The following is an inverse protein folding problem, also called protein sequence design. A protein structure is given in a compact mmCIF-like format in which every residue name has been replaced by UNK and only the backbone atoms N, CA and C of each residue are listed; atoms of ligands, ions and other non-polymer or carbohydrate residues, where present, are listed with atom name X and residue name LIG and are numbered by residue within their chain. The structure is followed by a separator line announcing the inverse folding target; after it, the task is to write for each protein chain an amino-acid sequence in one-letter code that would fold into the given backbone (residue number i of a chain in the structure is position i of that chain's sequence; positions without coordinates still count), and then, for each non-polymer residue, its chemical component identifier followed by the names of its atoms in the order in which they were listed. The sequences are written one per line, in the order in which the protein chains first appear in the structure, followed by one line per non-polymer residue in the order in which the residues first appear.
data_IF_289351517892
#
_entry.id   IF_289351517892
#
_cell.length_a   1.000
_cell.length_b   1.000
_cell.length_c   1.000
_cell.angle_alpha   90.00
_cell.angle_beta   90.00
_cell.angle_gamma   90.00
#
_symmetry.space_group_name_H-M   'P 1'
#
loop_
_entity.id
_entity.type
_entity.pdbx_description
1 polymer ?
#
# COMPACT_ATOMS: atom_id res chain seq x y z
N UNK A 1 0.99 23.23 -10.49
CA UNK A 1 2.36 22.97 -10.23
C UNK A 1 2.42 22.78 -9.03
N UNK A 2 1.66 22.31 -7.97
CA UNK A 2 2.21 21.78 -7.11
C UNK A 2 2.07 20.75 -6.57
N UNK A 3 0.20 20.13 -7.25
CA UNK A 3 -0.15 18.71 -7.31
C UNK A 3 0.34 17.93 -7.83
N UNK A 4 0.62 18.32 -9.26
CA UNK A 4 1.47 17.65 -10.44
C UNK A 4 2.77 16.31 -9.85
N UNK A 5 3.78 17.27 -9.22
CA UNK A 5 4.82 16.11 -8.60
C UNK A 5 4.32 15.18 -7.36
N UNK A 6 3.33 15.68 -6.72
CA UNK A 6 2.91 14.65 -6.07
C UNK A 6 1.59 13.23 -6.70
N UNK A 7 1.37 14.05 -7.03
CA UNK A 7 0.34 12.91 -8.68
C UNK A 7 1.40 11.76 -8.95
N UNK A 8 2.82 12.27 -9.69
CA UNK A 8 3.59 11.58 -10.45
C UNK A 8 4.40 10.48 -9.29
N UNK A 9 4.67 10.73 -8.44
CA UNK A 9 5.29 9.74 -7.16
C UNK A 9 4.29 9.03 -6.64
N UNK A 10 3.29 9.06 -6.69
CA UNK A 10 2.05 8.63 -5.79
C UNK A 10 1.02 7.58 -6.99
N UNK A 11 1.96 7.21 -8.61
CA UNK A 11 0.91 6.61 -9.34
C UNK A 11 1.96 5.68 -9.91
N UNK A 12 1.34 4.19 -10.41
CA UNK A 12 1.49 3.16 -11.04
C UNK A 12 2.69 3.48 -12.46
N UNK A 13 3.95 3.74 -11.96
CA UNK A 13 4.67 4.03 -13.19
C UNK A 13 5.02 3.24 -14.46
N UNK A 14 4.98 1.61 -13.90
CA UNK A 14 5.24 0.61 -14.64
C UNK A 14 4.54 0.20 -15.62
N UNK A 15 3.57 0.85 -16.07
CA UNK A 15 2.30 0.19 -16.61
C UNK A 15 1.42 -1.02 -16.48
N UNK A 16 0.49 -1.23 -16.55
CA UNK A 16 -0.38 -2.22 -16.19
C UNK A 16 0.09 -3.70 -16.36
N UNK A 17 -0.21 -4.61 -15.39
CA UNK A 17 0.24 -5.87 -16.03
C UNK A 17 1.54 -6.46 -15.77
N UNK A 18 2.18 -5.83 -15.42
CA UNK A 18 3.67 -6.06 -14.95
C UNK A 18 4.11 -6.33 -13.57
N UNK A 19 4.24 -7.59 -13.00
CA UNK A 19 4.62 -8.21 -11.28
C UNK A 19 5.63 -7.05 -11.31
N UNK A 20 5.54 -6.89 -9.84
CA UNK A 20 6.54 -6.12 -8.58
C UNK A 20 7.26 -7.40 -8.39
N UNK A 21 8.50 -7.74 -8.76
CA UNK A 21 9.45 -8.76 -7.90
C UNK A 21 9.13 -8.78 -6.50
N UNK A 22 9.16 -7.84 -5.54
CA UNK A 22 9.10 -8.04 -3.95
C UNK A 22 7.54 -8.16 -3.56
N UNK A 23 6.28 -7.63 -4.26
CA UNK A 23 5.22 -7.93 -3.58
C UNK A 23 4.44 -8.99 -4.14
N UNK A 24 4.80 -9.26 -5.67
CA UNK A 24 3.74 -9.94 -6.30
C UNK A 24 2.53 -9.17 -7.42
N UNK A 25 1.37 -9.94 -7.89
CA UNK A 25 0.59 -9.97 -8.29
C UNK A 25 -0.48 -8.90 -8.01
N UNK A 26 -1.35 -7.59 -8.44
CA UNK A 26 -1.98 -6.61 -7.66
C UNK A 26 -1.26 -5.52 -7.78
N UNK A 27 -0.07 -5.62 -7.04
CA UNK A 27 0.68 -4.81 -7.49
C UNK A 27 1.49 -3.41 -8.18
N UNK A 28 1.30 -2.24 -8.73
CA UNK A 28 1.86 -1.90 -9.25
C UNK A 28 3.37 -1.27 -8.36
N UNK A 29 4.21 -0.59 -9.52
CA UNK A 29 5.40 0.51 -8.85
C UNK A 29 5.59 1.96 -9.11
N UNK A 30 5.78 2.39 -8.38
CA UNK A 30 5.56 4.23 -8.40
C UNK A 30 7.13 4.42 -8.23
N UNK A 31 7.33 5.74 -7.81
CA UNK A 31 9.04 6.24 -7.39
C UNK A 31 9.20 5.55 -6.19
N UNK A 32 9.75 4.52 -6.14
CA UNK A 32 10.49 4.05 -4.95
C UNK A 32 9.61 3.16 -3.93
N UNK A 33 8.56 2.69 -4.57
CA UNK A 33 7.36 2.09 -3.52
C UNK A 33 6.30 1.18 -4.19
N UNK A 34 6.02 0.37 -3.92
CA UNK A 34 4.63 -0.83 -4.33
C UNK A 34 3.86 0.49 -3.88
N UNK A 35 2.56 0.41 -5.28
CA UNK A 35 1.21 0.76 -5.18
C UNK A 35 0.38 -0.28 -5.50
N UNK A 36 -0.53 -0.58 -4.32
CA UNK A 36 -1.71 -1.57 -4.34
C UNK A 36 -2.56 -1.02 -5.71
N UNK A 37 -2.90 -2.03 -6.57
CA UNK A 37 -3.76 -1.68 -8.21
C UNK A 37 -4.81 -2.91 -7.99
N UNK A 38 -5.22 -3.89 -7.56
CA UNK A 38 -6.02 -4.39 -7.39
C UNK A 38 -6.10 -5.12 -5.72
N UNK A 39 -6.78 -5.13 -5.02
CA UNK A 39 -6.42 -5.92 -3.95
C UNK A 39 -7.00 -7.16 -3.67
N UNK A 40 -8.09 -8.06 -4.66
CA UNK A 40 -8.35 -8.81 -4.85
C UNK A 40 -7.39 -10.00 -5.49
N UNK A 41 -6.24 -9.41 -6.32
CA UNK A 41 -5.06 -10.23 -6.95
C UNK A 41 -3.73 -10.28 -6.29
N UNK A 42 -3.93 -9.14 -5.22
CA UNK A 42 -2.93 -9.55 -4.02
C UNK A 42 -3.09 -9.61 -2.68
N UNK A 43 -4.79 -10.42 -2.90
CA UNK A 43 -4.74 -11.22 -1.35
C UNK A 43 -4.83 -9.69 -0.22
N UNK A 44 -4.62 -8.69 -0.41
CA UNK A 44 -4.27 -7.81 0.44
C UNK A 44 -5.57 -7.02 1.23
N UNK A 45 -6.24 -6.50 2.50
CA UNK A 45 -6.76 -6.51 3.13
C UNK A 45 -6.65 -4.55 3.42
N UNK A 46 -5.70 -4.06 2.39
CA UNK A 46 -5.68 -2.13 2.37
C UNK A 46 -6.52 -1.73 1.00
N UNK A 47 -6.37 -0.73 0.88
CA UNK A 47 -7.04 0.28 -0.17
C UNK A 47 -6.14 0.05 -1.42
N UNK A 48 -7.13 0.50 -2.52
CA UNK A 48 -6.77 0.54 -3.77
C UNK A 48 -5.88 2.14 -3.43
N UNK A 49 -4.48 2.34 -4.06
CA UNK A 49 -3.54 2.92 -4.18
C UNK A 49 -2.62 3.51 -2.93
N UNK A 50 -3.03 2.50 -2.04
CA UNK A 50 -2.18 2.43 -0.78
C UNK A 50 -0.61 2.30 -1.12
N UNK A 51 0.15 2.59 -0.42
CA UNK A 51 1.28 2.89 -1.05
C UNK A 51 2.57 2.09 0.35
N UNK A 52 3.53 1.39 -0.45
CA UNK A 52 3.94 0.41 0.83
C UNK A 52 5.29 0.26 0.30
N UNK A 53 6.35 -0.18 1.52
CA UNK A 53 7.64 -1.22 1.05
C UNK A 53 8.20 -1.57 2.45
N UNK A 54 9.07 -3.05 2.06
CA UNK A 54 9.72 -4.01 2.86
C UNK A 54 10.78 -3.51 3.28
N UNK A 55 11.44 -3.64 4.51
CA UNK A 55 12.96 -3.65 4.95
C UNK A 55 13.46 -4.55 5.10
N UNK A 56 15.04 -4.64 4.93
CA UNK A 56 15.65 -6.29 5.06
C UNK A 56 15.08 -6.96 6.16
N UNK A 57 15.28 -6.14 7.37
CA UNK A 57 15.23 -7.04 8.72
C UNK A 57 13.55 -7.12 9.07
N UNK A 58 12.44 -7.48 8.01
CA UNK A 58 11.21 -7.58 8.61
C UNK A 58 10.16 -6.39 8.73
N UNK A 59 11.03 -5.50 9.11
CA UNK A 59 10.22 -3.98 8.75
C UNK A 59 9.06 -3.82 7.54
N UNK A 60 7.94 -3.05 7.81
CA UNK A 60 6.89 -2.69 6.62
C UNK A 60 6.34 -1.62 7.29
N UNK A 61 6.15 -0.75 6.11
CA UNK A 61 5.42 0.27 6.07
C UNK A 61 4.12 0.48 5.30
N UNK A 62 3.15 0.82 5.04
CA UNK A 62 2.34 1.19 4.42
C UNK A 62 1.12 2.77 4.48
N UNK A 63 0.50 2.90 3.89
CA UNK A 63 -0.02 4.89 3.91
C UNK A 63 -0.84 4.35 3.07
N UNK A 64 -2.56 4.69 3.60
CA UNK A 64 -3.72 4.51 3.16
C UNK A 64 -3.94 5.15 2.90
N UNK A 65 -4.53 6.41 1.75
CA UNK A 65 -4.97 7.75 1.45
C UNK A 65 -6.44 7.55 1.51
N UNK A 66 -7.11 6.28 1.00
CA UNK A 66 -8.59 6.10 1.44
C UNK A 66 -8.94 6.15 3.20
N UNK A 67 -8.44 5.24 3.31
CA UNK A 67 -8.73 5.69 5.10
C UNK A 67 -7.96 6.50 5.91
N UNK A 68 -7.14 7.33 5.02
CA UNK A 68 -5.99 8.38 5.78
C UNK A 68 -5.50 8.03 7.10
N UNK A 69 -4.78 6.26 6.99
CA UNK A 69 -4.12 5.97 7.62
C UNK A 69 -2.60 5.35 7.21
N UNK A 70 -1.73 5.71 8.70
CA UNK A 70 -0.15 5.03 8.29
C UNK A 70 -0.10 3.81 9.26
N UNK A 71 0.31 2.66 8.55
CA UNK A 71 0.74 1.53 9.42
C UNK A 71 1.99 1.86 9.16
N UNK A 72 3.05 1.31 10.42
CA UNK A 72 4.32 1.05 10.59
C UNK A 72 4.60 0.17 11.24
N UNK A 73 5.46 -1.02 11.11
CA UNK A 73 5.54 -1.95 11.78
C UNK A 73 6.97 -2.17 11.44
N UNK A 74 7.63 -2.07 12.76
CA UNK A 74 9.22 -2.14 13.34
C UNK A 74 9.73 -3.57 13.94
N UNK A 75 10.45 -4.52 12.90
CA UNK A 75 11.08 -5.86 13.82
C UNK A 75 12.25 -5.41 13.60
N UNK A 76 13.29 -6.12 14.00
CA UNK A 76 14.48 -6.40 13.86
C UNK A 76 14.99 -7.95 13.63
N UNK A 77 14.38 -8.67 12.94
CA UNK A 77 13.87 -10.11 12.32
C UNK A 77 14.61 -10.92 11.16
N UNK A 78 15.68 -11.51 11.21
CA UNK A 78 16.45 -11.78 9.30
C UNK A 78 17.04 -13.42 10.16
N UNK A 79 16.11 -14.66 9.38
CA UNK A 79 15.47 -14.49 7.78
C UNK A 79 13.88 -14.39 8.73
N UNK A 80 12.73 -14.01 8.15
CA UNK A 80 11.59 -13.15 9.28
C UNK A 80 10.50 -14.69 8.05
N UNK A 81 10.90 -15.38 6.95
CA UNK A 81 10.07 -15.34 6.54
C UNK A 81 9.21 -16.97 6.86
N UNK A 82 9.66 -17.46 8.11
CA UNK A 82 8.89 -17.91 8.99
C UNK A 82 7.41 -17.30 10.15
N UNK A 83 7.43 -15.92 9.88
CA UNK A 83 6.37 -15.25 10.65
C UNK A 83 5.93 -14.48 9.28
N UNK A 84 4.68 -14.75 9.15
CA UNK A 84 3.16 -14.08 8.72
C UNK A 84 2.92 -12.90 8.89
N UNK A 85 4.08 -12.12 10.09
CA UNK A 85 3.63 -10.90 10.72
C UNK A 85 2.76 -9.44 9.85
N UNK A 86 3.85 -9.65 8.77
CA UNK A 86 3.65 -8.04 7.71
C UNK A 86 1.88 -8.42 7.38
N UNK A 87 1.69 -9.53 6.40
CA UNK A 87 0.05 -9.42 6.06
C UNK A 87 -0.86 -9.53 7.34
N UNK A 88 -0.65 -9.99 8.43
CA UNK A 88 -1.51 -10.43 9.27
C UNK A 88 -1.44 -8.58 10.43
N UNK A 89 -0.16 -7.95 10.36
CA UNK A 89 -0.36 -6.83 10.91
C UNK A 89 -1.30 -6.01 9.92
N UNK A 90 -1.58 -5.70 8.67
CA UNK A 90 -2.15 -4.83 7.85
C UNK A 90 -3.80 -5.31 8.26
N UNK A 91 -4.12 -7.30 8.15
CA UNK A 91 -5.65 -7.74 8.55
C UNK A 91 -5.94 -6.89 9.73
N UNK A 92 -5.17 -7.67 10.52
CA UNK A 92 -5.43 -6.69 12.07
C UNK A 92 -5.86 -5.36 12.38
N UNK A 93 -5.05 -4.40 11.75
CA UNK A 93 -5.38 -3.30 11.36
C UNK A 93 -6.53 -2.64 10.39
N UNK A 94 -6.75 -3.11 9.49
CA UNK A 94 -8.10 -3.18 9.11
C UNK A 94 -9.35 -3.40 9.40
N UNK A 95 -9.33 -4.83 10.10
CA UNK A 95 -10.31 -4.93 11.27
C UNK A 95 -11.00 -4.31 12.24
N UNK A 96 -9.87 -3.05 12.75
CA UNK A 96 -9.89 -2.55 13.83
C UNK A 96 -10.46 -1.34 12.99
N UNK A 97 -10.77 -1.15 12.29
CA UNK A 97 -11.10 0.35 11.52
C UNK A 97 -12.62 -0.16 11.79
N UNK A 98 -13.40 1.12 13.05
CA UNK A 98 -15.04 1.04 13.02
C UNK A 98 -15.40 2.18 12.02
N UNK A 99 -14.61 3.08 12.27
CA UNK A 99 -14.85 4.43 11.47
C UNK A 99 -14.22 4.37 9.80
N UNK A 100 -15.04 3.92 8.83
CA UNK A 100 -14.33 3.99 7.58
C UNK A 100 -14.34 5.33 6.74
N UNK A 101 -13.07 5.94 6.44
CA UNK A 101 -13.12 7.15 5.80
C UNK A 101 -13.00 7.01 4.23
N UNK A 102 -12.96 5.84 3.55
CA UNK A 102 -13.41 5.45 2.29
C UNK A 102 -14.27 5.82 1.25
N UNK A 103 -15.37 6.45 2.45
CA UNK A 103 -16.62 7.06 1.60
C UNK A 103 -16.26 8.59 0.93
N UNK A 104 -15.62 9.15 1.70
CA UNK A 104 -14.86 10.56 2.35
C UNK A 104 -14.25 10.86 0.61
N UNK A 105 -13.75 11.76 -0.09
CA UNK A 105 -13.35 12.43 -1.37
C UNK A 105 -11.57 12.42 -0.42
N UNK A 106 -10.69 11.26 -1.00
CA UNK A 106 -8.59 11.33 0.02
C UNK A 106 -8.15 12.54 -0.24
N UNK A 107 -7.91 12.93 0.81
CA UNK A 107 -7.28 14.35 1.55
C UNK A 107 -5.94 14.11 0.52
N UNK A 108 -5.68 13.12 -0.08
CA UNK A 108 -4.26 13.25 -0.39
C UNK A 108 -3.91 12.99 -1.94
N UNK A 109 -4.72 12.66 -2.29
CA UNK A 109 -4.80 11.90 -3.53
C UNK A 109 -4.42 13.10 -4.93
N UNK A 110 -3.77 12.35 -5.92
CA UNK A 110 -3.28 13.11 -7.42
C UNK A 110 -4.11 12.66 -8.43
N UNK A 111 -4.94 11.54 -8.46
CA UNK A 111 -4.96 11.20 -9.84
C UNK A 111 -6.80 10.18 -8.96
N UNK A 112 -7.48 10.24 -10.27
CA UNK A 112 -9.11 9.64 -9.61
C UNK A 112 -9.09 8.48 -9.64
N UNK A 113 -9.86 7.87 -8.69
CA UNK A 113 -9.66 6.34 -8.17
C UNK A 113 -11.02 5.79 -8.95
N UNK A 114 -10.62 5.04 -9.86
CA UNK A 114 -11.55 3.93 -10.14
C UNK A 114 -13.07 3.50 -9.55
N UNK A 115 -13.98 4.08 -9.25
CA UNK A 115 -15.43 3.65 -9.03
C UNK A 115 -15.39 2.22 -9.01
#
# INVERSE_FOLDING_TARGET
MRQDVRRVRCTNQIGTGKPVYIRGDGYGFGLGFGVLTNPAKAADALSIGTFSWGGANGTLFWIDPQEDLIGILMIQINPYSHFNIRPLFSVAVSQAITDSLADQKPRIMGYDTPR
#
